data_IF_783609912041
#
_entry.id   IF_783609912041
#
_cell.length_a   1.000
_cell.length_b   1.000
_cell.length_c   1.000
_cell.angle_alpha   90.00
_cell.angle_beta   90.00
_cell.angle_gamma   90.00
#
_symmetry.space_group_name_H-M   'P 1'
#
loop_
_entity.id
_entity.type
_entity.pdbx_description
1 polymer ?
#
# COMPACT_ATOMS: atom_id res chain seq x y z
N UNK A 1 15.24 -11.47 6.04
CA UNK A 1 14.33 -9.99 4.68
C UNK A 1 13.49 -10.98 3.87
N UNK A 2 12.48 -11.82 4.25
CA UNK A 2 10.79 -12.44 3.69
C UNK A 2 10.14 -12.47 4.23
N UNK A 3 10.45 -12.14 5.47
CA UNK A 3 9.21 -11.56 6.77
C UNK A 3 8.60 -10.37 6.13
N UNK A 4 9.63 -9.68 5.85
CA UNK A 4 9.20 -7.89 5.55
C UNK A 4 8.06 -8.31 4.32
N UNK A 5 8.37 -8.50 3.50
CA UNK A 5 7.68 -9.29 2.43
C UNK A 5 6.44 -9.42 2.20
N UNK A 6 6.47 -10.54 3.11
CA UNK A 6 5.03 -11.16 3.47
C UNK A 6 3.98 -10.10 4.24
N UNK A 7 4.32 -9.58 5.10
CA UNK A 7 3.86 -8.42 5.85
C UNK A 7 3.47 -7.43 4.69
N UNK A 8 3.80 -7.02 3.78
CA UNK A 8 4.08 -5.47 3.02
C UNK A 8 2.76 -5.66 2.54
N UNK A 9 2.44 -6.43 1.66
CA UNK A 9 1.12 -6.79 0.44
C UNK A 9 -0.36 -6.30 1.59
N UNK A 10 -0.53 -7.22 3.10
CA UNK A 10 -1.76 -6.81 3.69
C UNK A 10 -1.50 -5.70 4.44
N UNK A 11 -0.36 -5.42 4.86
CA UNK A 11 -0.24 -4.05 4.99
C UNK A 11 -0.67 -2.84 3.92
N UNK A 12 -0.26 -2.34 3.06
CA UNK A 12 -0.34 -1.68 1.80
C UNK A 12 -1.83 -1.56 1.88
N UNK A 13 -2.87 -2.81 1.51
CA UNK A 13 -3.67 -2.82 1.28
C UNK A 13 -4.59 -2.56 1.77
N UNK A 14 -4.43 -2.95 3.49
CA UNK A 14 -5.27 -1.86 4.42
C UNK A 14 -4.82 -0.40 4.67
N UNK A 15 -3.88 0.09 4.60
CA UNK A 15 -4.14 1.44 4.59
C UNK A 15 -4.79 2.45 3.12
N UNK A 16 -4.49 1.34 2.16
CA UNK A 16 -4.87 1.87 1.45
C UNK A 16 -6.77 2.09 1.17
N UNK A 17 -6.67 0.72 1.68
CA UNK A 17 -8.59 0.96 1.87
C UNK A 17 -9.00 1.78 3.32
N UNK A 18 -8.36 2.04 3.91
CA UNK A 18 -8.55 2.60 5.05
C UNK A 18 -8.53 4.26 4.47
N UNK A 19 -7.62 4.17 3.45
CA UNK A 19 -7.67 6.48 3.67
C UNK A 19 -8.68 6.47 2.06
N UNK A 20 -8.73 5.26 0.73
CA UNK A 20 -9.40 5.97 0.13
C UNK A 20 -10.28 5.20 -0.13
N UNK A 21 -11.18 4.24 0.85
CA UNK A 21 -12.26 4.06 1.08
C UNK A 21 -12.64 2.72 -0.29
N UNK A 22 -13.93 2.53 -0.20
CA UNK A 22 -14.50 1.54 -1.16
C UNK A 22 -13.98 1.74 -2.61
N UNK A 23 -13.60 2.45 -3.37
CA UNK A 23 -13.24 2.70 -4.62
C UNK A 23 -11.66 2.91 -4.80
N UNK A 24 -10.99 2.38 -3.43
CA UNK A 24 -9.42 2.13 -3.57
C UNK A 24 -8.52 1.75 -4.69
N UNK A 25 -8.93 0.83 -5.08
CA UNK A 25 -8.30 0.07 -6.18
C UNK A 25 -8.48 0.91 -7.61
N UNK A 26 -9.28 1.61 -7.80
CA UNK A 26 -9.52 2.51 -8.69
C UNK A 26 -8.61 3.83 -8.45
N UNK A 27 -8.75 4.21 -7.39
CA UNK A 27 -7.85 5.08 -7.33
C UNK A 27 -6.31 4.75 -7.36
N UNK A 28 -6.19 3.57 -7.39
CA UNK A 28 -4.33 3.52 -7.31
C UNK A 28 -4.16 2.55 -8.13
N UNK A 29 -4.96 2.04 -8.88
CA UNK A 29 -4.93 2.24 -10.32
C UNK A 29 -5.10 3.20 -11.33
N UNK A 30 -5.83 3.98 -10.96
CA UNK A 30 -5.55 5.58 -11.71
C UNK A 30 -4.53 5.96 -11.68
N UNK A 31 -3.73 6.32 -10.85
CA UNK A 31 -2.51 7.11 -9.92
C UNK A 31 -0.86 6.38 -10.17
N UNK A 32 -1.41 5.49 -10.20
CA UNK A 32 -0.06 4.12 -9.67
C UNK A 32 0.16 3.56 -11.63
N UNK A 33 0.83 4.06 -12.42
CA UNK A 33 1.32 3.44 -13.80
C UNK A 33 1.87 1.85 -13.36
N UNK A 34 1.19 1.34 -14.20
CA UNK A 34 1.82 -0.18 -13.88
C UNK A 34 1.18 -1.10 -13.25
N UNK A 35 0.23 -0.89 -11.95
CA UNK A 35 -0.39 -1.65 -11.32
C UNK A 35 -1.60 -1.78 -12.07
N UNK A 36 -2.65 -2.80 -12.06
CA UNK A 36 -3.32 -3.07 -12.81
C UNK A 36 -4.54 -3.88 -12.24
N UNK A 37 -5.85 -3.86 -12.41
CA UNK A 37 -6.88 -4.92 -12.08
C UNK A 37 -6.91 -6.35 -13.05
N UNK A 38 -6.91 -7.18 -12.15
CA UNK A 38 -6.95 -8.45 -12.85
C UNK A 38 -8.38 -8.68 -13.03
N UNK A 39 -8.38 -9.67 -13.67
CA UNK A 39 -9.82 -9.86 -14.64
C UNK A 39 -11.08 -10.16 -13.21
N UNK A 40 -10.74 -10.23 -12.18
CA UNK A 40 -11.45 -11.04 -11.03
C UNK A 40 -12.46 -9.29 -10.28
N UNK A 41 -11.24 -8.23 -10.78
CA UNK A 41 -11.74 -7.02 -10.23
C UNK A 41 -10.55 -6.85 -8.89
N UNK A 42 -9.70 -7.38 -8.60
CA UNK A 42 -9.14 -7.38 -7.67
C UNK A 42 -6.99 -6.90 -8.22
N UNK A 43 -6.51 -6.29 -7.09
CA UNK A 43 -4.96 -5.85 -7.79
C UNK A 43 -4.06 -7.11 -7.30
N UNK A 44 -2.80 -7.66 -8.20
CA UNK A 44 -2.15 -8.40 -8.12
C UNK A 44 -1.07 -7.76 -7.52
N UNK A 45 -1.17 -7.87 -6.15
CA UNK A 45 0.09 -7.17 -5.08
C UNK A 45 1.35 -7.96 -5.24
N UNK A 46 2.26 -8.04 -6.45
CA UNK A 46 3.47 -8.52 -6.59
C UNK A 46 4.81 -7.35 -6.17
N UNK A 47 5.47 -7.94 -5.72
CA UNK A 47 7.19 -7.06 -4.70
C UNK A 47 6.80 -5.51 -5.72
N UNK A 48 6.92 -5.82 -7.08
CA UNK A 48 7.01 -4.27 -7.57
C UNK A 48 6.21 -3.34 -7.35
N UNK A 49 4.20 -4.06 -7.58
CA UNK A 49 3.12 -3.35 -7.60
C UNK A 49 3.51 -2.66 -5.91
N UNK A 50 3.64 -2.91 -4.92
CA UNK A 50 3.36 -2.89 -4.00
C UNK A 50 4.53 -1.53 -3.15
N UNK A 51 5.78 -1.94 -3.83
CA UNK A 51 6.81 -0.93 -3.61
C UNK A 51 6.07 0.58 -4.67
N UNK A 52 5.53 0.34 -5.71
CA UNK A 52 5.26 1.57 -6.45
C UNK A 52 3.81 2.12 -6.07
N UNK A 53 2.89 1.60 -5.24
CA UNK A 53 1.96 1.55 -4.70
C UNK A 53 2.59 2.79 -3.44
N UNK A 54 3.05 2.26 -2.75
CA UNK A 54 3.74 3.08 -1.44
C UNK A 54 4.12 4.02 -1.56
N UNK A 55 5.29 4.12 -2.60
CA UNK A 55 5.82 5.45 -3.39
C UNK A 55 5.08 6.61 -3.77
N UNK A 56 3.93 5.81 -4.62
CA UNK A 56 2.65 6.45 -5.71
C UNK A 56 2.01 7.32 -4.80
N UNK A 57 1.66 6.57 -3.48
CA UNK A 57 0.60 6.94 -2.28
C UNK A 57 1.16 7.27 -0.88
N UNK A 58 2.76 7.87 -1.34
CA UNK A 58 3.01 8.09 0.08
C UNK A 58 2.45 9.46 0.84
N UNK A 59 2.27 10.39 -0.21
CA UNK A 59 1.87 11.87 1.05
C UNK A 59 0.26 11.63 1.08
N UNK A 60 -0.10 10.43 0.16
CA UNK A 60 -2.14 10.77 0.55
C UNK A 60 -2.34 9.86 1.58
N UNK A 61 -1.21 8.40 1.83
CA UNK A 61 -1.75 8.04 2.56
C UNK A 61 -0.66 7.26 3.44
N UNK A 62 0.69 6.81 3.02
CA UNK A 62 1.50 6.53 3.92
C UNK A 62 2.41 7.53 4.87
N UNK A 63 2.06 8.71 4.72
CA UNK A 63 3.14 10.03 5.21
C UNK A 63 2.57 9.88 6.85
N UNK A 64 1.65 9.76 6.94
CA UNK A 64 0.74 9.89 8.47
C UNK A 64 1.20 8.33 9.01
N UNK A 65 1.26 6.99 8.41
CA UNK A 65 1.19 5.96 8.93
C UNK A 65 2.27 5.82 9.48
N UNK A 66 3.62 5.62 8.05
CA UNK A 66 4.78 4.79 8.51
C UNK A 66 5.56 6.35 9.46
N UNK A 67 5.37 7.63 9.51
CA UNK A 67 5.51 8.23 10.33
C UNK A 67 5.52 8.82 11.87
N UNK A 68 4.73 7.22 12.16
CA UNK A 68 4.45 7.24 13.61
C UNK A 68 4.31 5.40 14.01
N UNK A 69 4.69 4.91 12.86
CA UNK A 69 5.25 3.35 12.88
C UNK A 69 6.60 3.52 13.80
N UNK A 70 7.20 4.26 13.26
CA UNK A 70 9.12 4.44 13.98
C UNK A 70 8.74 5.01 15.30
N UNK A 71 7.42 5.55 15.65
CA UNK A 71 8.06 6.26 17.37
C UNK A 71 7.33 5.66 18.75
N UNK A 72 6.38 4.09 17.88
CA UNK A 72 6.36 3.12 18.80
C UNK A 72 6.98 1.94 19.01
N UNK A 73 8.32 1.67 18.05
CA UNK A 73 8.91 0.19 17.90
C UNK A 73 10.51 1.26 18.67
N UNK A 74 10.63 2.28 18.84
CA UNK A 74 11.65 2.85 19.78
C UNK A 74 11.19 3.20 20.81
N UNK A 75 10.49 2.56 21.92
CA UNK A 75 9.46 3.17 23.21
C UNK A 75 9.50 2.33 23.65
N UNK A 76 10.43 0.95 23.93
CA UNK A 76 10.30 -0.19 25.32
C UNK A 76 11.84 -0.72 24.99
#
# INVERSE_FOLDING_TARGET
>A
MEELKAGLSPFVTRELRAKLGLNWEEDVTSRSRGIYRSRDGTINWDTNAVLKAMVDNWQSVFRNVLGHVERSYVGE
#
